data_IF_116550881649
#
_entry.id   IF_116550881649
#
_cell.length_a   1.000
_cell.length_b   1.000
_cell.length_c   1.000
_cell.angle_alpha   90.00
_cell.angle_beta   90.00
_cell.angle_gamma   90.00
#
_symmetry.space_group_name_H-M   'P 1'
#
loop_
_entity.id
_entity.type
_entity.pdbx_description
1 polymer ?
#
# COMPACT_ATOMS: atom_id res chain seq x y z
N UNK A 1 -19.80 -1.00 11.44
CA UNK A 1 -19.82 -2.08 11.15
C UNK A 1 -18.81 -2.18 9.53
N UNK A 2 -18.17 -3.21 9.72
CA UNK A 2 -17.13 -3.60 8.63
C UNK A 2 -18.36 -3.96 7.33
N UNK A 3 -18.03 -3.53 6.16
CA UNK A 3 -18.88 -4.19 4.93
C UNK A 3 -18.31 -5.23 4.62
N UNK A 4 -18.86 -6.19 4.26
CA UNK A 4 -18.17 -7.68 4.26
C UNK A 4 -17.79 -7.75 2.78
N UNK A 5 -17.93 -6.57 2.14
CA UNK A 5 -17.22 -6.50 0.73
C UNK A 5 -16.00 -6.04 0.44
N UNK A 6 -15.37 -5.29 1.48
CA UNK A 6 -14.24 -4.67 1.64
C UNK A 6 -13.01 -5.76 2.87
N UNK A 7 -12.00 -6.00 2.29
CA UNK A 7 -10.83 -6.42 2.83
C UNK A 7 -9.81 -5.49 3.06
N UNK A 8 -9.50 -5.08 4.57
CA UNK A 8 -8.41 -4.52 4.82
C UNK A 8 -7.09 -5.05 5.03
N UNK A 9 -5.99 -4.37 4.40
CA UNK A 9 -5.23 -5.31 4.88
C UNK A 9 -3.36 -4.45 5.46
N UNK A 10 -2.97 -4.49 6.51
CA UNK A 10 -1.93 -3.75 6.49
C UNK A 10 -0.61 -4.60 7.11
N UNK A 11 0.69 -4.10 7.10
CA UNK A 11 1.66 -4.72 7.30
C UNK A 11 1.68 -5.00 9.10
N UNK A 12 1.75 -4.27 9.93
CA UNK A 12 2.09 -4.28 11.20
C UNK A 12 1.08 -3.95 11.99
N UNK A 13 1.07 -4.34 13.03
CA UNK A 13 0.47 -3.73 14.37
C UNK A 13 0.81 -2.03 15.10
N UNK A 14 1.86 -1.98 15.13
CA UNK A 14 2.06 -0.40 15.29
C UNK A 14 1.68 0.35 14.67
N UNK A 15 0.91 0.05 13.08
CA UNK A 15 0.75 1.14 12.06
C UNK A 15 -1.09 1.18 12.73
N UNK A 16 -1.40 0.08 13.12
CA UNK A 16 -3.14 0.00 13.63
C UNK A 16 -3.34 0.70 14.88
N UNK A 17 -3.45 1.70 15.17
CA UNK A 17 -3.76 2.86 16.10
C UNK A 17 -5.07 2.83 16.36
N UNK A 18 -5.95 3.15 16.95
CA UNK A 18 -6.68 3.32 17.87
C UNK A 18 -8.11 4.23 16.78
N UNK A 19 -7.62 5.07 15.98
CA UNK A 19 -8.43 5.55 15.27
C UNK A 19 -9.44 4.89 14.09
N UNK A 20 -8.05 4.34 13.50
CA UNK A 20 -8.29 2.84 12.96
C UNK A 20 -8.97 2.17 13.48
N UNK A 21 -8.32 1.39 14.47
CA UNK A 21 -9.55 0.72 15.27
C UNK A 21 -10.60 0.71 15.34
N UNK A 22 -11.14 1.52 15.61
CA UNK A 22 -12.51 2.21 15.49
C UNK A 22 -13.31 2.03 14.42
N UNK A 23 -12.94 2.03 13.42
CA UNK A 23 -13.59 1.84 11.83
C UNK A 23 -13.35 0.64 10.90
N UNK A 24 -11.89 -0.10 11.39
CA UNK A 24 -12.08 -1.48 10.45
C UNK A 24 -10.92 -2.57 11.76
N UNK A 25 -10.77 -3.60 11.11
CA UNK A 25 -10.41 -4.81 11.10
C UNK A 25 -9.57 -5.86 10.26
N UNK A 26 -8.02 -4.97 10.40
CA UNK A 26 -7.13 -5.59 8.85
C UNK A 26 -6.98 -6.42 9.03
N UNK A 27 -6.36 -7.73 8.37
CA UNK A 27 -5.36 -8.84 8.21
C UNK A 27 -4.01 -8.26 8.39
N UNK A 28 -3.33 -8.62 9.16
CA UNK A 28 -2.10 -8.11 9.09
C UNK A 28 -1.57 -9.21 8.69
N UNK A 29 -0.59 -8.73 7.71
CA UNK A 29 0.06 -9.70 6.26
C UNK A 29 1.57 -9.82 6.36
N UNK A 30 1.72 -8.98 7.94
CA UNK A 30 3.89 -8.85 7.82
C UNK A 30 4.15 -8.06 7.37
N UNK A 31 5.77 -8.00 7.39
CA UNK A 31 6.98 -7.11 6.80
C UNK A 31 7.07 -7.38 5.80
N UNK A 32 7.23 -6.55 4.84
CA UNK A 32 7.95 -7.21 3.41
C UNK A 32 7.18 -7.77 2.08
N UNK A 33 7.38 -7.89 0.96
CA UNK A 33 6.76 -8.26 -0.19
C UNK A 33 6.61 -9.88 -0.01
N UNK A 34 7.13 -11.10 0.67
CA UNK A 34 7.26 -12.04 0.86
C UNK A 34 6.17 -12.58 1.73
N UNK A 35 6.13 -12.24 3.08
CA UNK A 35 4.98 -12.51 4.07
C UNK A 35 3.92 -11.74 3.29
N UNK A 36 3.63 -10.51 3.29
CA UNK A 36 2.56 -9.77 2.37
C UNK A 36 1.78 -10.66 1.18
N UNK A 37 2.79 -11.18 0.14
CA UNK A 37 2.42 -12.27 -0.62
C UNK A 37 1.37 -13.40 -0.27
N UNK A 38 2.61 -14.06 0.69
CA UNK A 38 2.21 -15.11 1.36
C UNK A 38 0.45 -15.49 2.44
N UNK A 39 0.55 -14.44 3.31
CA UNK A 39 -0.38 -14.04 4.34
C UNK A 39 -1.86 -13.94 3.43
N UNK A 40 -1.95 -12.74 2.38
CA UNK A 40 -2.97 -12.12 1.37
C UNK A 40 -3.61 -13.52 0.81
N UNK A 41 -2.52 -14.05 0.05
CA UNK A 41 -2.64 -15.42 -0.94
C UNK A 41 -3.38 -16.63 -0.03
N UNK A 42 -3.14 -16.64 1.67
CA UNK A 42 -3.68 -18.03 2.24
C UNK A 42 -4.79 -17.65 2.75
N UNK A 43 -5.14 -16.36 3.14
CA UNK A 43 -5.95 -16.16 3.46
C UNK A 43 -7.27 -15.41 2.64
N UNK A 44 -6.88 -15.52 1.23
CA UNK A 44 -8.07 -15.45 0.38
C UNK A 44 -8.43 -16.66 -0.21
N UNK A 45 -7.54 -17.75 0.16
CA UNK A 45 -7.94 -19.39 -0.87
C UNK A 45 -8.63 -19.47 0.62
N UNK A 46 -8.65 -19.09 1.78
CA UNK A 46 -9.19 -19.71 3.30
C UNK A 46 -10.86 -19.31 3.08
N UNK A 47 -10.99 -18.56 2.43
CA UNK A 47 -12.47 -17.72 2.43
C UNK A 47 -13.43 -18.41 1.39
N UNK A 48 -14.61 -18.47 1.95
CA UNK A 48 -15.87 -18.89 1.13
C UNK A 48 -16.08 -18.15 -0.01
N UNK A 49 -16.37 -16.91 0.68
CA UNK A 49 -16.94 -15.23 -0.02
C UNK A 49 -15.77 -14.87 -0.20
N UNK A 50 -15.08 -14.49 -1.09
CA UNK A 50 -14.28 -13.43 -1.41
C UNK A 50 -14.53 -11.89 -1.11
N UNK A 51 -13.62 -11.04 -0.79
CA UNK A 51 -13.95 -9.18 -0.65
C UNK A 51 -14.22 -8.97 -2.26
N UNK A 52 -14.85 -7.76 -2.73
CA UNK A 52 -15.19 -7.43 -3.58
C UNK A 52 -14.33 -6.14 -4.09
N UNK A 53 -13.42 -5.80 -2.88
CA UNK A 53 -12.17 -4.89 -2.64
C UNK A 53 -11.02 -5.18 -1.80
N UNK A 54 -9.90 -5.14 -1.67
CA UNK A 54 -8.88 -4.79 -0.87
C UNK A 54 -8.32 -3.53 -0.79
N UNK A 55 -8.17 -3.17 0.29
CA UNK A 55 -7.61 -1.54 0.62
C UNK A 55 -6.26 -2.00 1.45
N UNK A 56 -5.21 -2.02 0.73
CA UNK A 56 -3.64 -1.91 1.29
C UNK A 56 -3.45 -1.20 1.65
N UNK A 57 -3.15 -0.47 3.01
CA UNK A 57 -3.19 0.65 4.29
C UNK A 57 -1.77 0.48 5.13
N UNK A 58 -1.33 1.56 4.95
CA UNK A 58 -0.27 1.50 6.09
C UNK A 58 0.49 2.86 5.91
N UNK A 59 1.76 2.97 6.62
CA UNK A 59 2.58 3.93 6.31
C UNK A 59 3.50 3.74 5.33
N UNK A 60 3.90 5.01 4.59
CA UNK A 60 4.81 4.79 3.52
C UNK A 60 6.35 6.16 3.42
N UNK A 61 7.20 5.95 2.82
CA UNK A 61 8.82 7.14 3.22
C UNK A 61 9.08 7.76 1.73
N UNK A 62 8.71 9.38 2.07
CA UNK A 62 8.81 9.76 0.95
C UNK A 62 9.84 11.04 1.16
N UNK A 63 10.95 11.33 -0.06
CA UNK A 63 11.79 12.68 -0.05
C UNK A 63 10.98 13.60 -0.79
N UNK A 64 10.13 13.44 -1.13
CA UNK A 64 9.31 14.73 -2.28
C UNK A 64 7.71 14.92 -1.50
N UNK A 65 6.87 14.09 -1.08
CA UNK A 65 5.85 14.43 -0.19
C UNK A 65 5.72 14.81 1.12
N UNK A 66 4.45 15.44 1.05
CA UNK A 66 4.26 16.50 2.94
C UNK A 66 4.32 15.31 3.67
N UNK A 67 5.17 15.58 4.11
CA UNK A 67 5.05 14.41 5.71
C UNK A 67 3.48 14.18 6.27
N UNK A 68 3.57 13.49 7.51
CA UNK A 68 2.20 13.11 7.53
C UNK A 68 1.24 13.01 6.33
N UNK A 69 0.99 13.53 5.37
CA UNK A 69 -0.10 13.62 4.49
C UNK A 69 -0.16 12.20 4.11
N UNK A 70 -1.51 11.89 4.13
CA UNK A 70 -2.25 10.34 2.96
C UNK A 70 -2.58 10.76 1.75
N UNK A 71 -1.88 9.91 1.15
CA UNK A 71 -2.29 9.87 -0.52
C UNK A 71 -2.68 8.60 -1.21
N UNK A 72 -3.60 8.28 -2.00
CA UNK A 72 -3.85 6.83 -2.92
C UNK A 72 -2.84 6.75 -3.79
N UNK A 73 -2.68 5.34 -3.95
CA UNK A 73 -2.11 5.03 -4.81
C UNK A 73 -2.77 5.11 -6.10
N UNK A 74 -1.88 5.81 -7.16
CA UNK A 74 -2.24 5.86 -8.64
C UNK A 74 -2.10 4.69 -9.49
N UNK A 75 -0.39 4.56 -9.60
CA UNK A 75 0.47 3.03 -9.60
C UNK A 75 1.43 2.75 -8.91
N UNK A 76 1.86 1.54 -8.93
CA UNK A 76 2.73 0.66 -8.02
C UNK A 76 3.35 0.47 -9.05
N UNK A 77 4.87 0.12 -8.63
CA UNK A 77 6.14 -0.80 -8.75
C UNK A 77 6.90 -1.41 -8.53
N UNK A 78 7.54 -2.60 -8.38
CA UNK A 78 8.81 -3.31 -7.75
C UNK A 78 9.75 -3.15 -7.91
N UNK A 79 10.64 -2.54 -7.05
CA UNK A 79 12.06 -2.20 -7.04
C UNK A 79 13.05 -3.22 -7.27
N UNK A 80 12.96 -4.47 -6.44
CA UNK A 80 13.51 -5.56 -6.15
C UNK A 80 13.87 -6.29 -7.68
N UNK A 81 13.04 -6.28 -8.41
CA UNK A 81 12.89 -6.96 -9.86
C UNK A 81 14.27 -6.18 -10.88
N UNK A 82 15.04 -7.29 -10.65
CA UNK A 82 16.15 -6.55 -11.96
C UNK A 82 16.75 -8.18 -12.51
N UNK A 83 16.21 -8.21 -13.97
CA UNK A 83 16.41 -9.07 -14.66
C UNK A 83 17.68 -8.36 -16.04
N UNK A 84 17.92 -7.42 -15.67
CA UNK A 84 18.35 -6.92 -16.91
C UNK A 84 19.69 -7.94 -17.32
N UNK A 85 20.02 -8.49 -16.54
CA UNK A 85 21.52 -9.35 -17.15
C UNK A 85 20.51 -10.56 -18.78
N UNK A 86 19.41 -10.54 -18.46
CA UNK A 86 18.62 -11.38 -19.73
C UNK A 86 17.88 -10.40 -20.94
N UNK A 87 18.35 -8.93 -20.42
CA UNK A 87 17.80 -7.93 -21.38
C UNK A 87 16.47 -7.47 -21.47
N UNK A 88 15.58 -7.51 -20.28
CA UNK A 88 14.55 -6.97 -19.69
C UNK A 88 14.71 -5.93 -18.67
N UNK A 89 14.18 -4.85 -18.95
CA UNK A 89 13.99 -3.67 -18.37
C UNK A 89 14.16 -3.54 -16.89
N UNK A 90 14.84 -2.98 -16.24
CA UNK A 90 14.52 -2.70 -14.16
C UNK A 90 13.18 -2.59 -14.22
N UNK A 91 12.78 -3.40 -13.26
CA UNK A 91 11.29 -3.43 -12.41
C UNK A 91 10.41 -4.34 -12.98
N UNK A 92 10.80 -4.58 -14.40
CA UNK A 92 9.73 -5.72 -15.25
C UNK A 92 10.06 -7.35 -14.72
N UNK A 93 9.06 -8.37 -14.42
CA UNK A 93 9.14 -9.18 -14.20
C UNK A 93 9.14 -10.13 -15.57
N UNK A 94 10.19 -10.95 -15.95
CA UNK A 94 10.37 -12.04 -17.20
C UNK A 94 9.17 -13.13 -17.03
N UNK A 95 8.49 -13.06 -18.56
CA UNK A 95 7.82 -14.06 -18.96
C UNK A 95 6.27 -13.74 -18.20
N UNK A 96 5.86 -12.41 -17.21
CA UNK A 96 4.60 -11.85 -17.19
C UNK A 96 4.44 -10.46 -17.94
N UNK A 97 3.02 -10.87 -18.36
CA UNK A 97 2.82 -9.52 -19.13
C UNK A 97 2.34 -8.67 -18.23
N UNK A 98 2.98 -8.01 -17.82
CA UNK A 98 3.15 -6.88 -16.49
C UNK A 98 3.87 -6.04 -16.93
N UNK A 99 3.57 -4.39 -16.86
CA UNK A 99 4.41 -3.44 -17.15
C UNK A 99 4.88 -3.05 -16.26
N UNK A 100 6.26 -2.31 -16.05
CA UNK A 100 7.22 -1.73 -15.22
C UNK A 100 6.30 -0.99 -14.10
N UNK A 101 5.32 0.12 -14.06
CA UNK A 101 4.27 0.34 -13.43
C UNK A 101 2.93 0.10 -13.76
N UNK A 102 2.02 -0.47 -12.57
CA UNK A 102 1.12 -1.35 -12.69
C UNK A 102 0.11 0.02 -12.42
N UNK A 103 -1.19 0.55 -13.16
CA UNK A 103 -2.05 1.25 -12.88
C UNK A 103 -3.12 1.03 -12.07
N UNK A 104 -3.26 1.46 -10.91
CA UNK A 104 -4.29 1.06 -9.86
C UNK A 104 -5.37 2.01 -9.92
N UNK A 105 -6.87 1.46 -11.31
CA UNK A 105 -7.97 2.31 -11.69
C UNK A 105 -8.22 2.99 -10.33
N UNK A 106 -8.73 2.80 -9.15
CA UNK A 106 -9.73 2.91 -8.52
C UNK A 106 -9.52 4.65 -8.03
N UNK A 107 -10.55 5.41 -7.75
CA UNK A 107 -10.00 7.08 -7.11
C UNK A 107 -11.18 6.88 -6.10
N UNK A 108 -10.72 7.57 -4.99
CA UNK A 108 -11.64 8.24 -3.76
C UNK A 108 -11.25 9.32 -3.89
N UNK A 109 -12.24 9.99 -4.22
CA UNK A 109 -12.81 11.84 -4.52
C UNK A 109 -12.24 12.09 -3.10
N UNK A 110 -11.31 13.32 -2.75
CA UNK A 110 -10.73 14.44 -1.95
C UNK A 110 -9.92 13.96 -1.63
N UNK A 111 -9.38 12.59 -2.00
CA UNK A 111 -7.56 11.89 -1.74
C UNK A 111 -6.55 12.59 -2.92
N UNK A 112 -5.24 13.31 -2.59
CA UNK A 112 -4.15 13.50 -3.41
C UNK A 112 -3.85 11.77 -4.24
N UNK A 113 -3.06 11.81 -5.17
CA UNK A 113 -2.50 10.67 -5.95
C UNK A 113 -1.17 10.67 -6.02
N UNK A 114 -0.77 9.66 -5.74
CA UNK A 114 1.01 9.13 -5.51
C UNK A 114 1.12 7.89 -6.36
N UNK A 115 2.18 7.91 -7.20
CA UNK A 115 3.06 6.51 -7.02
C UNK A 115 4.02 5.94 -6.16
N UNK A 116 3.84 4.44 -6.25
CA UNK A 116 4.52 3.74 -5.07
C UNK A 116 5.89 3.05 -5.85
N UNK A 117 6.60 2.77 -4.86
CA UNK A 117 7.80 1.22 -5.32
C UNK A 117 8.00 0.44 -4.05
N UNK A 118 7.46 -0.69 -4.17
CA UNK A 118 7.20 -1.72 -3.31
C UNK A 118 8.79 -2.37 -3.48
N UNK A 119 9.19 -2.86 -2.43
CA UNK A 119 10.55 -3.99 -1.98
C UNK A 119 11.00 -4.24 -0.60
N UNK A 120 11.53 -5.12 -0.60
CA UNK A 120 12.24 -5.31 0.87
C UNK A 120 13.21 -4.53 1.24
N UNK A 121 13.62 -3.55 1.07
CA UNK A 121 14.59 -2.83 2.02
C UNK A 121 13.44 -1.91 2.63
N UNK A 122 13.94 -1.23 3.64
CA UNK A 122 13.84 0.31 3.87
C UNK A 122 14.85 1.30 3.31
N UNK A 123 13.85 2.80 2.93
CA UNK A 123 14.72 3.35 1.49
C UNK A 123 14.65 4.89 2.80
N UNK A 124 15.82 5.36 2.96
CA UNK A 124 16.44 6.54 3.29
C UNK A 124 17.45 7.12 2.55
N UNK A 125 17.91 8.37 3.33
CA UNK A 125 18.69 9.01 2.56
C UNK A 125 18.79 9.02 1.19
N UNK A 126 20.17 9.08 0.74
CA UNK A 126 20.79 9.28 -0.77
C UNK A 126 19.89 8.11 -1.62
N UNK A 127 19.44 6.95 -0.78
CA UNK A 127 19.06 6.09 -1.36
C UNK A 127 17.64 6.23 -2.72
N UNK A 128 17.11 7.63 -1.87
CA UNK A 128 15.79 7.69 -2.27
C UNK A 128 16.19 8.47 -4.37
N UNK A 129 17.01 9.11 -4.25
CA UNK A 129 17.45 9.09 -5.44
C UNK A 129 17.21 8.30 -6.78
N UNK A 130 17.39 6.67 -6.13
CA UNK A 130 17.42 5.71 -7.56
C UNK A 130 15.71 5.69 -7.50
N UNK A 131 14.79 6.33 -6.18
CA UNK A 131 13.54 5.73 -6.83
C UNK A 131 12.48 6.81 -7.87
N UNK A 132 12.00 6.39 -8.83
CA UNK A 132 11.68 7.03 -10.06
C UNK A 132 10.15 7.42 -9.32
N UNK A 133 9.51 6.42 -8.29
CA UNK A 133 7.90 6.68 -7.49
C UNK A 133 8.09 7.56 -6.60
N UNK A 134 6.72 8.05 -6.45
CA UNK A 134 6.67 9.29 -5.20
C UNK A 134 6.99 9.18 -3.82
N UNK A 135 6.67 7.86 -3.57
CA UNK A 135 6.77 7.18 -2.46
C UNK A 135 7.18 5.72 -2.14
N UNK A 136 7.79 4.87 -1.31
CA UNK A 136 7.97 3.24 -0.96
C UNK A 136 7.46 3.18 0.14
N UNK A 137 7.19 1.56 -0.21
CA UNK A 137 6.46 0.74 1.04
C UNK A 137 7.12 -0.29 0.93
N UNK A 138 6.65 -1.56 1.65
CA UNK A 138 7.50 -2.83 1.81
C UNK A 138 6.49 -3.95 0.93
N UNK A 139 5.41 -3.74 0.99
CA UNK A 139 3.77 -4.48 1.08
C UNK A 139 3.01 -4.25 -0.32
N UNK A 140 2.87 -3.30 -0.87
CA UNK A 140 1.95 -2.80 -2.01
C UNK A 140 1.76 -3.78 -3.34
N UNK A 141 2.75 -3.96 -3.70
CA UNK A 141 2.88 -4.84 -5.13
C UNK A 141 2.72 -5.98 -4.65
N UNK A 142 3.09 -6.52 -3.32
CA UNK A 142 2.86 -7.94 -3.10
C UNK A 142 1.32 -8.42 -2.81
N UNK A 143 0.94 -7.31 -2.03
CA UNK A 143 -0.62 -7.13 -2.24
C UNK A 143 -1.45 -7.21 -3.64
N UNK A 144 -1.08 -6.59 -4.15
CA UNK A 144 -1.95 -6.39 -6.12
C UNK A 144 -1.38 -7.90 -6.55
N UNK A 145 -0.28 -8.43 -6.24
CA UNK A 145 0.06 -9.16 -6.94
C UNK A 145 -1.13 -10.79 -6.48
N UNK A 146 -1.37 -10.38 -5.30
CA UNK A 146 -2.08 -11.50 -4.95
C UNK A 146 -3.31 -11.47 -4.83
N UNK A 147 -4.12 -9.76 -4.97
CA UNK A 147 -5.49 -9.10 -5.70
C UNK A 147 -5.75 -9.90 -6.87
N UNK A 148 -4.64 -9.50 -7.50
CA UNK A 148 -4.58 -9.98 -9.35
C UNK A 148 -4.81 -11.79 -9.79
N UNK A 149 -4.35 -12.14 -8.80
CA UNK A 149 -4.60 -13.81 -8.63
C UNK A 149 -5.86 -13.89 -8.50
N UNK A 150 -6.45 -13.43 -7.50
CA UNK A 150 -7.78 -13.68 -7.59
C UNK A 150 -8.79 -12.74 -7.87
N UNK A 151 -8.46 -11.95 -9.09
CA UNK A 151 -9.34 -10.97 -9.83
C UNK A 151 -10.04 -9.89 -9.05
N UNK A 152 -9.62 -9.57 -7.87
CA UNK A 152 -10.05 -8.65 -7.18
C UNK A 152 -9.17 -7.52 -6.74
N UNK A 153 -10.04 -5.61 -7.05
CA UNK A 153 -9.37 -5.02 -7.44
C UNK A 153 -8.72 -4.72 -5.87
N UNK A 154 -7.31 -3.67 -6.25
CA UNK A 154 -6.69 -3.29 -4.93
C UNK A 154 -6.83 -1.24 -5.26
N UNK A 155 -7.09 -0.74 -4.06
CA UNK A 155 -6.63 0.57 -3.37
C UNK A 155 -5.46 0.30 -2.44
N UNK A 156 -4.58 1.56 -2.76
CA UNK A 156 -3.56 1.66 -1.78
C UNK A 156 -3.83 3.37 -1.36
N UNK A 157 -3.52 2.90 -0.03
CA UNK A 157 -3.60 4.14 0.69
C UNK A 157 -2.70 4.05 1.47
N UNK A 158 -1.58 5.42 1.62
CA UNK A 158 -0.03 5.53 2.27
C UNK A 158 -0.09 6.27 3.06
N UNK A 159 0.10 6.55 4.51
CA UNK A 159 0.49 7.81 4.95
C UNK A 159 1.75 8.27 4.69
N UNK A 160 2.64 9.48 4.72
CA UNK A 160 4.07 9.74 4.78
C UNK A 160 4.71 9.79 6.08
N UNK A 161 5.46 8.95 6.86
CA UNK A 161 5.81 8.59 7.86
C UNK A 161 7.25 9.34 8.43
N UNK A 162 8.35 8.79 7.08
CA UNK A 162 9.47 9.62 6.98
C UNK A 162 9.85 9.94 5.44
N UNK A 163 10.98 10.35 5.41
CA UNK A 163 11.50 10.59 4.32
C UNK A 163 12.20 12.22 3.97
N UNK A 164 12.08 13.18 5.31
CA UNK A 164 12.50 14.41 5.02
C UNK A 164 13.56 14.50 5.82
N UNK A 165 14.14 13.08 6.73
CA UNK A 165 15.36 13.30 7.33
C UNK A 165 15.81 11.83 7.15
N UNK A 166 16.92 11.50 7.36
CA UNK A 166 17.82 10.33 7.47
C UNK A 166 17.31 9.46 8.74
N UNK A 167 16.66 8.41 8.58
CA UNK A 167 16.36 7.20 9.67
C UNK A 167 17.56 7.30 10.30
N UNK A 168 17.26 6.90 11.87
CA UNK A 168 18.06 6.71 12.58
C UNK A 168 17.93 5.47 13.24
N UNK A 169 16.99 5.10 13.38
CA UNK A 169 16.28 3.94 14.05
C UNK A 169 14.55 3.92 13.93
N UNK A 170 14.48 3.03 14.72
CA UNK A 170 12.88 2.64 15.08
C UNK A 170 12.00 3.93 15.22
N UNK A 171 12.36 4.63 16.52
CA UNK A 171 11.68 5.63 16.60
C UNK A 171 11.55 6.35 15.76
N UNK A 172 12.28 6.59 14.57
CA UNK A 172 12.36 8.10 13.74
C UNK A 172 10.77 7.18 12.85
N UNK A 173 10.52 5.90 12.23
CA UNK A 173 9.61 5.43 12.06
C UNK A 173 7.79 5.93 12.45
N UNK A 174 8.07 5.27 14.05
CA UNK A 174 6.90 5.07 14.54
C UNK A 174 6.55 6.77 15.20
N UNK A 175 7.35 7.23 15.01
CA UNK A 175 7.29 9.02 15.15
C UNK A 175 5.64 9.66 15.01
N UNK A 176 5.52 9.68 14.00
CA UNK A 176 4.12 10.19 13.16
C UNK A 176 3.05 8.91 12.86
N UNK A 177 3.34 7.73 13.88
CA UNK A 177 2.52 6.74 13.76
C UNK A 177 0.73 7.17 13.73
N UNK A 178 0.68 7.61 15.20
CA UNK A 178 -0.25 8.30 15.32
C UNK A 178 -1.33 9.43 14.39
N UNK A 179 -0.34 10.10 14.06
CA UNK A 179 -1.21 11.15 12.93
C UNK A 179 -1.67 11.03 11.84
N UNK A 180 -0.76 9.63 11.65
CA UNK A 180 -0.79 8.82 10.19
C UNK A 180 -2.07 7.86 10.63
N UNK A 181 -2.28 7.20 11.93
CA UNK A 181 -3.56 6.43 12.25
C UNK A 181 -4.69 7.21 11.71
N UNK A 182 -4.89 8.43 12.48
CA UNK A 182 -6.00 9.63 12.43
C UNK A 182 -6.40 9.88 10.92
N UNK A 183 -5.21 9.74 10.26
CA UNK A 183 -5.53 10.65 8.63
C UNK A 183 -5.90 9.05 7.70
N UNK A 184 -5.51 8.22 8.13
CA UNK A 184 -6.08 7.04 7.57
C UNK A 184 -7.23 6.58 7.80
N UNK A 185 -7.64 7.14 9.23
CA UNK A 185 -8.78 6.54 9.44
C UNK A 185 -10.07 7.70 9.22
N UNK A 186 -9.56 8.74 8.52
CA UNK A 186 -10.20 9.51 7.35
C UNK A 186 -10.34 9.31 6.08
N UNK A 187 -8.86 8.66 5.42
CA UNK A 187 -9.42 8.11 4.09
C UNK A 187 -10.10 7.42 3.90
N UNK A 188 -10.36 6.32 5.12
CA UNK A 188 -11.04 5.15 5.16
C UNK A 188 -12.73 5.41 5.58
N UNK A 189 -13.06 6.56 6.70
CA UNK A 189 -14.39 7.34 6.07
C UNK A 189 -14.90 7.71 4.47
N UNK A 190 -13.87 8.40 4.06
CA UNK A 190 -13.79 9.16 2.70
C UNK A 190 -14.09 7.68 1.51
N UNK A 191 -13.90 6.88 1.56
CA UNK A 191 -13.58 5.55 0.75
C UNK A 191 -15.30 4.66 1.09
N UNK A 192 -15.48 5.37 1.86
CA UNK A 192 -16.71 4.08 2.64
C UNK A 192 -18.40 5.34 2.29
N UNK A 193 -18.19 6.53 2.03
CA UNK A 193 -18.74 7.44 1.77
C UNK A 193 -18.75 7.24 0.16
N UNK A 194 -17.69 7.46 -0.68
CA UNK A 194 -17.67 7.26 -1.96
C UNK A 194 -18.28 5.54 -2.70
N UNK A 195 -18.25 4.97 -1.93
CA UNK A 195 -19.20 3.15 -2.04
C UNK A 195 -20.30 3.50 -1.90
N UNK A 196 -21.01 3.78 -0.66
CA UNK A 196 -22.50 4.30 -0.16
C UNK A 196 -22.83 5.07 -1.09
N UNK A 197 -21.73 6.39 -1.51
CA UNK A 197 -22.75 7.51 -2.40
C UNK A 197 -23.00 6.87 -3.96
N UNK A 198 -22.16 5.87 -4.41
CA UNK A 198 -22.23 5.49 -5.78
C UNK A 198 -20.98 6.13 -6.48
N UNK A 199 -20.36 7.34 -5.72
CA UNK A 199 -19.32 7.83 -6.55
C UNK A 199 -18.04 6.98 -6.60
N UNK A 200 -17.81 5.69 -6.24
CA UNK A 200 -16.51 4.65 -6.80
C UNK A 200 -17.46 3.68 -7.06
N UNK A 201 -17.36 3.05 -8.33
CA UNK A 201 -17.99 1.54 -8.51
C UNK A 201 -16.63 1.06 -9.15
N UNK A 202 -17.32 -0.43 -8.11
CA UNK A 202 -16.21 -1.68 -8.36
C UNK A 202 -16.30 -2.58 -9.57
#
# INVERSE_FOLDING_TARGET
MSDPSVLYVMAAEPEYGPALRARITPLITGIGPIEAAVQLTAALAAMAERPRLIVSLGSAGSARLAQTQVYQVGAVAWRDMDASALGFARGCTPLLDLPRVVPLPHRIPGLPVASLSTGANIVSGPAYTAIEEDMVDMETFAHLRAAQHFGIPLIGLRGISDGAEDLRGLSDWTQYLEVIDGRLAQAVDLLRDALAGGALRL
#
